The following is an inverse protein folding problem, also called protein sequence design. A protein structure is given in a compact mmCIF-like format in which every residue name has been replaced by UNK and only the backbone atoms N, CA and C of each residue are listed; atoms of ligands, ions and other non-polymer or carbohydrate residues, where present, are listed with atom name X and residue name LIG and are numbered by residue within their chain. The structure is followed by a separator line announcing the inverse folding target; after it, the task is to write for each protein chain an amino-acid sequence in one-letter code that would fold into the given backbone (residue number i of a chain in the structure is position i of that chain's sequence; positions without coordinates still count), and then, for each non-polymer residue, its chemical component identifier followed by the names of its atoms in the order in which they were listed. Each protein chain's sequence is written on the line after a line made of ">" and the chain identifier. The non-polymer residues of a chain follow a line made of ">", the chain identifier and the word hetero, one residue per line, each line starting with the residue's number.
data_IF_040503604950
#
_entry.id   IF_040503604950
#
_cell.length_a   1.000
_cell.length_b   1.000
_cell.length_c   1.000
_cell.angle_alpha   90.00
_cell.angle_beta   90.00
_cell.angle_gamma   90.00
#
_symmetry.space_group_name_H-M   'P 1'
#
loop_
_entity.id
_entity.type
_entity.pdbx_description
1 polymer ?
#
# COMPACT_ATOMS: atom_id res chain seq x y z
N UNK A 1 -23.70 18.91 0.29
CA UNK A 1 -23.01 18.45 1.38
C UNK A 1 -21.87 17.82 1.77
N UNK A 2 -21.10 18.80 1.82
CA UNK A 2 -19.92 18.07 2.40
C UNK A 2 -20.08 17.09 3.14
N UNK A 3 -19.45 15.69 2.65
CA UNK A 3 -19.71 14.54 3.75
C UNK A 3 -17.92 14.74 4.46
N UNK A 4 -18.34 14.89 5.47
CA UNK A 4 -17.14 15.09 6.83
C UNK A 4 -16.21 13.61 6.58
N UNK A 5 -15.06 13.88 5.97
CA UNK A 5 -14.03 12.53 5.98
C UNK A 5 -13.59 12.06 7.37
N UNK A 6 -14.65 12.36 8.55
CA UNK A 6 -13.81 11.83 9.98
C UNK A 6 -14.26 10.45 10.67
N UNK A 7 -14.86 9.90 9.53
CA UNK A 7 -15.74 8.62 9.92
C UNK A 7 -14.89 7.21 9.77
N UNK A 8 -13.90 7.32 9.38
CA UNK A 8 -12.44 5.96 8.84
C UNK A 8 -11.86 5.58 9.57
N UNK A 9 -11.86 6.01 10.91
CA UNK A 9 -11.10 4.94 12.34
C UNK A 9 -11.96 3.80 13.27
N UNK A 10 -13.11 3.39 12.54
CA UNK A 10 -13.72 2.10 12.76
C UNK A 10 -14.30 1.51 12.05
N UNK A 11 -12.71 0.90 11.88
CA UNK A 11 -13.58 -1.08 11.03
C UNK A 11 -11.85 -1.96 10.93
N UNK A 12 -11.39 -2.36 12.22
CA UNK A 12 -10.17 -3.18 11.82
C UNK A 12 -10.96 -4.09 13.07
N UNK A 13 -12.02 -5.11 12.65
CA UNK A 13 -12.50 -6.27 13.99
C UNK A 13 -11.20 -6.82 13.29
N UNK A 14 -10.30 -7.35 13.90
CA UNK A 14 -9.38 -8.52 13.58
C UNK A 14 -9.60 -9.86 13.91
N UNK A 15 -10.06 -10.73 13.57
CA UNK A 15 -10.41 -12.10 14.25
C UNK A 15 -9.66 -12.94 12.92
N UNK A 16 -9.01 -14.21 13.30
CA UNK A 16 -8.88 -14.98 13.23
C UNK A 16 -7.20 -15.34 13.27
N UNK A 17 -6.85 -16.58 14.02
CA UNK A 17 -5.26 -16.83 14.32
C UNK A 17 -5.09 -18.38 13.85
N UNK A 18 -3.94 -18.44 13.38
CA UNK A 18 -3.25 -19.15 13.35
C UNK A 18 -3.05 -20.79 12.26
N UNK A 19 -2.05 -21.44 11.95
CA UNK A 19 -0.60 -21.37 11.26
C UNK A 19 0.02 -21.56 10.40
N UNK A 20 1.28 -21.42 9.64
CA UNK A 20 1.94 -22.45 8.96
C UNK A 20 2.18 -21.83 7.64
N UNK A 21 3.52 -22.48 7.42
CA UNK A 21 4.15 -22.17 5.85
C UNK A 21 4.86 -21.24 4.78
N UNK A 22 5.85 -21.57 5.20
CA UNK A 22 7.39 -21.07 4.05
C UNK A 22 6.75 -20.41 2.34
N UNK A 23 7.08 -19.36 2.21
CA UNK A 23 7.17 -18.60 0.99
C UNK A 23 6.12 -19.18 -0.45
N UNK A 24 5.05 -18.31 0.12
CA UNK A 24 3.82 -18.58 -1.01
C UNK A 24 4.13 -17.42 -2.70
N UNK A 25 4.26 -18.02 -3.55
CA UNK A 25 4.39 -17.76 -4.53
C UNK A 25 3.03 -17.26 -4.88
N UNK A 26 2.61 -16.13 -4.91
CA UNK A 26 1.18 -15.29 -5.07
C UNK A 26 1.09 -15.70 -6.39
N UNK A 27 -0.21 -16.43 -6.95
CA UNK A 27 -1.18 -16.77 -8.03
C UNK A 27 -1.86 -15.95 -7.93
N UNK A 28 -1.91 -15.29 -9.22
CA UNK A 28 -2.95 -14.39 -9.78
C UNK A 28 -4.56 -14.43 -9.12
N UNK A 29 -5.12 -13.54 -8.24
CA UNK A 29 -6.23 -13.69 -7.73
C UNK A 29 -6.87 -14.02 -6.07
N UNK A 30 -5.63 -13.91 -5.52
CA UNK A 30 -6.11 -14.18 -3.96
C UNK A 30 -5.82 -12.67 -3.12
N UNK A 31 -6.58 -12.69 -2.29
CA UNK A 31 -6.53 -11.20 -1.48
C UNK A 31 -5.75 -12.10 -0.15
N UNK A 32 -4.39 -11.66 0.41
CA UNK A 32 -3.75 -12.16 1.29
C UNK A 32 -3.65 -11.30 2.43
N UNK A 33 -4.21 -11.76 3.97
CA UNK A 33 -4.24 -10.83 4.69
C UNK A 33 -3.30 -11.56 5.92
N UNK A 34 -1.88 -11.03 6.44
CA UNK A 34 -1.36 -11.75 7.61
C UNK A 34 -0.97 -10.41 8.65
N UNK A 35 -0.39 -11.28 9.95
CA UNK A 35 -0.38 -10.13 11.08
C UNK A 35 0.98 -11.04 10.97
N UNK A 36 1.66 -9.89 11.14
CA UNK A 36 3.24 -9.50 11.48
C UNK A 36 3.97 -10.55 10.03
N UNK A 37 3.60 -10.53 9.17
CA UNK A 37 4.69 -11.01 7.45
C UNK A 37 4.92 -9.60 6.44
N UNK A 38 6.06 -9.74 6.09
CA UNK A 38 6.03 -8.85 5.09
C UNK A 38 5.41 -9.27 3.65
N UNK A 39 4.57 -8.96 2.76
CA UNK A 39 4.10 -9.41 1.41
C UNK A 39 5.35 -8.74 0.79
N UNK A 40 5.59 -9.63 -0.26
CA UNK A 40 5.80 -9.26 -1.85
C UNK A 40 5.14 -9.81 -3.09
N UNK A 41 4.87 -8.49 -3.84
CA UNK A 41 4.35 -9.07 -5.20
C UNK A 41 5.69 -8.70 -5.63
N UNK A 42 6.03 -10.25 -6.99
CA UNK A 42 7.07 -10.41 -7.83
C UNK A 42 6.55 -8.73 -8.96
N UNK A 43 7.53 -9.09 -9.31
CA UNK A 43 7.83 -8.12 -10.93
C UNK A 43 6.66 -8.42 -11.88
N UNK A 44 6.12 -7.74 -12.32
CA UNK A 44 5.09 -7.76 -13.70
C UNK A 44 4.03 -8.79 -13.00
N UNK A 45 3.88 -8.84 -11.74
CA UNK A 45 2.62 -9.58 -10.80
C UNK A 45 1.20 -8.46 -10.83
N UNK A 46 -0.27 -8.93 -11.15
CA UNK A 46 -1.13 -8.23 -10.99
C UNK A 46 -1.49 -9.15 -9.49
N UNK A 47 -1.95 -8.59 -8.28
CA UNK A 47 -2.83 -9.02 -7.29
C UNK A 47 -4.42 -8.05 -7.57
N UNK A 48 -5.00 -8.14 -6.46
CA UNK A 48 -6.26 -7.60 -6.06
C UNK A 48 -5.64 -6.92 -5.01
N UNK A 49 -5.85 -7.66 -3.79
CA UNK A 49 -5.69 -6.75 -2.54
C UNK A 49 -4.46 -7.49 -1.47
N UNK A 50 -3.23 -6.18 -0.96
CA UNK A 50 -2.48 -6.37 -0.47
C UNK A 50 -2.90 -5.55 1.25
N UNK A 51 -2.75 -6.72 2.23
CA UNK A 51 -2.71 -6.09 3.46
C UNK A 51 -2.15 -6.37 4.30
N UNK A 52 -1.69 -6.05 5.87
CA UNK A 52 -0.39 -5.97 6.93
C UNK A 52 -1.14 -5.34 7.59
N UNK A 53 -0.13 -5.69 8.98
CA UNK A 53 -0.25 -5.29 10.53
C UNK A 53 0.98 -4.50 11.00
N UNK A 54 1.79 -5.44 10.81
CA UNK A 54 2.79 -4.89 11.42
C UNK A 54 4.19 -5.48 10.10
N UNK A 55 3.85 -5.32 8.86
CA UNK A 55 4.94 -6.33 7.76
C UNK A 55 4.69 -5.03 6.78
N UNK A 56 5.99 -4.95 6.14
CA UNK A 56 6.05 -4.38 4.90
C UNK A 56 5.48 -5.33 3.38
N UNK A 57 4.87 -4.17 3.34
CA UNK A 57 4.48 -4.50 1.61
C UNK A 57 5.07 -4.16 0.22
N UNK A 58 5.96 -5.02 -0.49
CA UNK A 58 6.79 -4.64 -1.53
C UNK A 58 5.88 -4.91 -2.38
N UNK A 59 5.98 -4.06 -3.80
CA UNK A 59 5.50 -4.11 -4.65
C UNK A 59 6.61 -4.11 -5.75
N UNK A 60 6.62 -5.32 -6.40
CA UNK A 60 7.88 -5.21 -7.41
C UNK A 60 7.24 -4.28 -8.68
N UNK A 61 8.74 -4.58 -9.83
CA UNK A 61 8.47 -3.65 -10.58
C UNK A 61 7.71 -3.69 -11.63
N UNK A 62 6.93 -2.83 -12.53
CA UNK A 62 5.80 -3.19 -13.53
C UNK A 62 4.59 -3.71 -12.24
N UNK A 63 4.52 -4.58 -11.14
CA UNK A 63 3.66 -4.69 -10.98
C UNK A 63 1.85 -3.94 -10.05
N UNK A 64 1.18 -4.37 -10.59
CA UNK A 64 -0.12 -3.58 -10.13
C UNK A 64 -0.58 -4.62 -9.36
N UNK A 65 -1.52 -3.88 -8.38
CA UNK A 65 -2.17 -3.89 -6.64
C UNK A 65 -3.44 -3.31 -7.23
N UNK A 66 -4.90 -3.65 -6.26
CA UNK A 66 -5.81 -2.62 -6.33
C UNK A 66 -5.58 -1.62 -5.13
N UNK A 67 -5.35 -2.39 -3.97
CA UNK A 67 -5.24 -1.94 -2.72
C UNK A 67 -4.12 -2.45 -2.27
N UNK A 68 -3.14 -1.02 -1.71
CA UNK A 68 -2.26 -1.51 -0.98
C UNK A 68 -2.51 -0.82 1.03
N UNK A 69 -2.87 -1.64 1.71
CA UNK A 69 -2.79 -1.24 3.18
C UNK A 69 -1.93 -1.60 4.22
N UNK A 70 -1.58 -0.83 5.35
CA UNK A 70 -0.94 -1.13 6.39
C UNK A 70 -0.95 -0.37 7.63
N UNK A 71 -1.05 -0.98 8.85
CA UNK A 71 -1.18 -0.20 10.25
C UNK A 71 0.43 0.22 10.40
N UNK A 72 1.22 -0.73 11.10
CA UNK A 72 2.77 -0.03 11.37
C UNK A 72 3.52 -1.16 10.17
N UNK A 73 3.70 -0.50 9.32
CA UNK A 73 4.28 -0.75 7.97
C UNK A 73 4.75 0.34 7.20
N UNK A 74 5.81 -0.50 5.68
CA UNK A 74 5.75 -0.14 4.52
C UNK A 74 5.58 -0.23 3.67
N UNK A 75 4.84 0.21 2.58
CA UNK A 75 4.51 0.48 1.53
C UNK A 75 4.89 0.77 0.49
N UNK A 76 6.23 -0.27 -0.11
CA UNK A 76 7.12 0.14 -1.48
C UNK A 76 6.67 -0.32 -3.08
N UNK A 77 6.94 0.16 -3.13
CA UNK A 77 6.06 -0.03 -5.26
C UNK A 77 7.68 0.19 -6.04
N UNK A 78 7.99 -0.73 -6.43
CA UNK A 78 8.78 -0.46 -7.47
C UNK A 78 8.92 0.45 -8.82
N UNK A 79 9.41 0.76 -9.48
CA UNK A 79 9.71 1.17 -11.08
C UNK A 79 8.15 1.24 -11.79
N UNK A 80 7.44 1.80 -12.32
CA UNK A 80 6.23 1.63 -13.68
C UNK A 80 5.28 0.62 -12.43
N UNK A 81 5.48 0.53 -11.16
CA UNK A 81 4.25 0.05 -10.56
C UNK A 81 3.16 0.76 -10.72
N UNK A 82 1.75 0.12 -10.47
CA UNK A 82 0.45 0.32 -10.78
C UNK A 82 -0.40 0.40 -9.22
N UNK A 83 -1.09 1.22 -8.62
CA UNK A 83 -2.03 0.68 -7.72
C UNK A 83 -3.15 1.82 -7.91
N UNK A 84 -4.06 1.17 -7.48
CA UNK A 84 -5.25 2.18 -7.39
C UNK A 84 -4.77 3.08 -5.61
N UNK A 85 -5.45 2.13 -4.69
CA UNK A 85 -5.12 3.07 -3.61
C UNK A 85 -3.68 2.58 -2.59
N UNK A 86 -3.64 3.43 -1.82
CA UNK A 86 -2.62 3.23 -0.69
C UNK A 86 -2.84 3.70 0.44
N UNK A 87 -2.66 2.43 1.56
CA UNK A 87 -2.90 3.33 3.17
C UNK A 87 -1.57 3.08 3.97
N UNK A 88 -1.53 4.06 5.09
CA UNK A 88 -0.84 3.54 6.30
C UNK A 88 -0.76 4.26 7.37
N UNK A 89 -1.51 3.99 8.58
CA UNK A 89 -1.34 4.48 9.70
C UNK A 89 -0.19 5.10 10.31
N UNK A 90 0.69 4.30 10.31
CA UNK A 90 2.45 4.70 11.03
C UNK A 90 3.19 3.84 10.01
N UNK A 91 3.62 4.30 9.22
CA UNK A 91 4.27 3.60 7.97
C UNK A 91 5.05 4.84 6.87
N UNK A 92 5.36 4.20 5.70
CA UNK A 92 5.94 4.90 5.08
C UNK A 92 5.26 4.34 3.34
N UNK A 93 4.94 4.90 2.99
CA UNK A 93 4.76 4.93 1.41
C UNK A 93 6.05 5.54 0.48
N UNK A 94 6.55 4.20 -0.02
CA UNK A 94 7.39 4.92 -1.26
C UNK A 94 7.39 4.48 -2.40
N UNK A 95 6.81 5.26 -3.64
CA UNK A 95 7.00 4.75 -4.77
C UNK A 95 8.80 5.12 -5.82
N UNK A 96 8.63 3.78 -7.02
CA UNK A 96 9.86 4.23 -7.77
C UNK A 96 9.36 5.51 -8.82
N UNK A 97 10.57 5.41 -9.74
CA UNK A 97 10.11 6.38 -10.99
C UNK A 97 9.00 5.68 -11.92
N UNK A 98 8.23 6.46 -12.41
CA UNK A 98 7.14 6.04 -13.16
C UNK A 98 6.03 5.32 -12.75
N UNK A 99 5.31 5.43 -11.27
CA UNK A 99 4.61 4.61 -10.89
C UNK A 99 3.19 5.58 -11.07
N UNK A 100 2.17 4.77 -11.15
CA UNK A 100 0.94 4.98 -11.52
C UNK A 100 -0.21 4.86 -9.87
N UNK A 101 -0.51 5.75 -9.79
CA UNK A 101 -1.40 5.49 -8.54
C UNK A 101 -3.22 5.85 -9.01
N UNK A 102 -4.03 5.10 -9.86
CA UNK A 102 -5.44 5.47 -10.23
C UNK A 102 -6.33 6.04 -9.11
N UNK A 103 -5.91 5.99 -7.91
CA UNK A 103 -6.36 6.55 -6.84
C UNK A 103 -6.20 7.14 -5.48
N UNK A 104 -6.38 7.15 -4.13
CA UNK A 104 -5.37 7.93 -3.40
C UNK A 104 -4.19 7.08 -2.46
N UNK A 105 -3.48 8.01 -2.11
CA UNK A 105 -2.05 7.63 -1.47
C UNK A 105 -2.71 8.70 0.14
N UNK A 106 -2.37 7.62 0.96
CA UNK A 106 -2.62 8.27 2.45
C UNK A 106 -1.89 7.52 3.41
N UNK A 107 -1.60 8.76 4.43
CA UNK A 107 -0.77 8.19 5.59
C UNK A 107 -1.42 9.16 6.68
N UNK A 108 -1.32 8.26 8.24
CA UNK A 108 -1.24 9.14 9.34
C UNK A 108 -0.20 9.72 9.61
N UNK A 109 0.70 9.05 10.27
CA UNK A 109 2.00 9.07 11.15
C UNK A 109 2.54 8.69 10.24
N UNK A 110 3.07 9.42 9.14
CA UNK A 110 4.16 8.81 8.38
C UNK A 110 4.56 9.82 6.93
N UNK A 111 5.24 9.00 6.10
CA UNK A 111 6.25 9.69 4.98
C UNK A 111 5.35 9.45 3.75
N UNK A 112 5.36 9.78 2.33
CA UNK A 112 4.51 10.12 0.88
C UNK A 112 6.46 9.92 0.50
N UNK A 113 6.72 9.19 -0.52
CA UNK A 113 7.70 9.89 -1.53
C UNK A 113 7.38 9.13 -2.78
N UNK A 114 7.42 9.99 -3.64
CA UNK A 114 7.43 9.52 -5.21
C UNK A 114 8.43 9.73 -5.96
N UNK A 115 8.54 8.90 -6.62
CA UNK A 115 9.87 8.72 -7.58
C UNK A 115 9.66 9.77 -8.77
N UNK A 116 10.41 9.99 -10.03
CA UNK A 116 10.87 10.58 -11.02
C UNK A 116 9.13 10.21 -11.90
N UNK A 117 8.57 10.71 -12.43
CA UNK A 117 7.38 10.75 -13.28
C UNK A 117 6.27 9.90 -12.88
N UNK A 118 6.20 10.06 -11.40
CA UNK A 118 5.22 9.29 -10.69
C UNK A 118 4.06 10.21 -11.07
N UNK A 119 2.50 9.84 -11.46
CA UNK A 119 1.58 10.20 -12.13
C UNK A 119 0.67 9.37 -10.68
N UNK A 120 -0.46 10.73 -10.00
CA UNK A 120 -1.26 10.45 -9.33
C UNK A 120 -2.51 10.67 -9.52
N UNK A 121 -3.52 10.08 -9.95
CA UNK A 121 -5.05 10.34 -10.54
C UNK A 121 -5.83 10.68 -9.54
N UNK A 122 -5.88 10.42 -8.03
CA UNK A 122 -6.49 10.62 -7.03
C UNK A 122 -5.75 11.53 -6.71
N UNK A 123 -5.98 11.88 -4.19
CA UNK A 123 -5.58 12.52 -3.88
C UNK A 123 -3.75 12.25 -3.08
N UNK A 124 -3.32 13.00 -2.82
CA UNK A 124 -1.78 12.45 -1.86
C UNK A 124 -2.04 13.27 -0.38
N UNK A 125 -2.24 12.26 0.86
CA UNK A 125 -2.75 13.49 1.88
C UNK A 125 -1.47 12.44 3.59
N UNK A 126 -1.74 13.24 3.85
CA UNK A 126 -0.80 12.98 5.57
C UNK A 126 -0.83 13.97 6.50
N UNK A 127 -1.76 13.10 7.18
CA UNK A 127 -1.99 14.19 8.77
C UNK A 127 -0.73 14.49 9.74
N UNK A 128 -0.14 13.90 9.63
CA UNK A 128 1.01 14.01 10.74
C UNK A 128 2.09 13.39 10.18
N UNK A 129 2.75 14.23 9.20
CA UNK A 129 3.86 13.27 8.18
C UNK A 129 4.51 14.28 7.04
N UNK A 130 5.32 13.78 6.15
CA UNK A 130 5.79 14.80 4.91
C UNK A 130 5.48 13.91 3.64
N UNK A 131 5.39 14.89 2.76
CA UNK A 131 4.93 13.79 1.60
C UNK A 131 6.34 14.97 0.74
N UNK A 132 7.17 13.76 -0.29
CA UNK A 132 8.70 14.64 -0.77
C UNK A 132 7.78 14.06 -2.63
N UNK A 133 7.96 14.69 -3.29
CA UNK A 133 8.13 14.40 -4.66
C UNK A 133 8.90 14.96 -5.46
N UNK A 134 9.62 14.09 -6.41
CA UNK A 134 11.23 14.43 -6.96
C UNK A 134 10.62 14.08 -8.44
N UNK A 135 10.80 15.03 -8.82
CA UNK A 135 10.23 16.22 -10.16
C UNK A 135 11.55 15.94 -10.96
#
# INVERSE_FOLDING_TARGET
>A
MKLTRTALLTAITLSLGAPLHAATAVVAGTSESTVNKSITVSDGIEVKDVESVNGSIRIGDNASVRSAETVNGSIRFGRDARTGDAETVNGRIQAGDGFVAEGDLETVNGSIELGRGATVNGSIESVNGSIELDN
#
